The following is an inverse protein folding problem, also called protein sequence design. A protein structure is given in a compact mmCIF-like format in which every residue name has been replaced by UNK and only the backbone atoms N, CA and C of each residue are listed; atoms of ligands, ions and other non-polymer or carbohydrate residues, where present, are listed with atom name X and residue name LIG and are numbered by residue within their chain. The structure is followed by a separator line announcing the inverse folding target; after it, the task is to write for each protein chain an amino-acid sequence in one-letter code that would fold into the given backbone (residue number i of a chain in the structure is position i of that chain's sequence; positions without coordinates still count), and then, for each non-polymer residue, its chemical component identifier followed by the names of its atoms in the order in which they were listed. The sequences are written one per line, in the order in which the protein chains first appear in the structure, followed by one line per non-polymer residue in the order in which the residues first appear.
data_IF_834695376657
#
_entry.id   IF_834695376657
#
_cell.length_a   1.000
_cell.length_b   1.000
_cell.length_c   1.000
_cell.angle_alpha   90.00
_cell.angle_beta   90.00
_cell.angle_gamma   90.00
#
_symmetry.space_group_name_H-M   'P 1'
#
loop_
_entity.id
_entity.type
_entity.pdbx_description
1 polymer ?
#
# COMPACT_ATOMS: atom_id res chain seq x y z
N UNK A 1 38.53 6.76 9.84
CA UNK A 1 37.95 7.93 9.24
C UNK A 1 37.45 7.19 8.07
N UNK A 2 36.78 7.04 6.87
CA UNK A 2 35.02 6.95 7.82
C UNK A 2 34.39 5.42 7.18
N UNK A 3 34.04 4.42 8.00
CA UNK A 3 32.75 3.54 7.49
C UNK A 3 32.15 3.61 6.58
N UNK A 4 32.33 2.85 5.46
CA UNK A 4 31.44 2.67 4.04
C UNK A 4 30.03 1.98 4.77
N UNK A 5 28.64 2.88 4.26
CA UNK A 5 27.47 2.46 5.35
C UNK A 5 26.91 1.29 4.77
N UNK A 6 26.45 0.03 5.35
CA UNK A 6 25.67 -1.10 5.01
C UNK A 6 24.37 -0.35 4.80
N UNK A 7 23.41 0.17 4.41
CA UNK A 7 22.63 0.97 4.61
C UNK A 7 21.35 0.33 3.24
N UNK A 8 21.29 -1.27 3.02
CA UNK A 8 20.29 -2.32 2.64
C UNK A 8 19.49 -3.16 3.05
N UNK A 9 19.81 -3.65 4.60
CA UNK A 9 19.64 -4.70 5.15
C UNK A 9 19.01 -5.21 6.29
N UNK A 10 18.88 -4.23 6.96
CA UNK A 10 19.02 -4.07 8.96
C UNK A 10 17.78 -3.73 9.42
N UNK A 11 16.74 -3.69 8.06
CA UNK A 11 15.00 -3.29 8.70
C UNK A 11 14.28 -3.77 7.81
N UNK A 12 14.68 -4.30 6.61
CA UNK A 12 13.15 -5.44 5.83
C UNK A 12 13.07 -6.17 6.23
N UNK A 13 13.23 -7.11 7.50
CA UNK A 13 12.30 -8.77 8.04
C UNK A 13 11.23 -7.49 8.80
N UNK A 14 10.63 -6.46 9.29
CA UNK A 14 10.02 -5.87 10.36
C UNK A 14 8.81 -5.34 8.70
N UNK A 15 9.32 -5.37 8.12
CA UNK A 15 7.77 -4.87 7.23
C UNK A 15 7.18 -6.10 6.46
N UNK A 16 5.84 -5.90 6.81
CA UNK A 16 5.02 -6.74 6.00
C UNK A 16 3.88 -5.82 5.09
N UNK A 17 4.01 -6.81 4.02
CA UNK A 17 3.03 -5.89 2.94
C UNK A 17 1.93 -7.28 2.60
N UNK A 18 0.61 -6.86 2.60
CA UNK A 18 -0.30 -7.18 1.78
C UNK A 18 -1.39 -6.46 0.55
N UNK A 19 -1.75 -7.47 0.24
CA UNK A 19 -2.74 -6.30 -0.81
C UNK A 19 -4.42 -6.64 -1.32
N UNK A 20 -4.52 -5.79 0.28
CA UNK A 20 -6.20 -6.53 0.85
C UNK A 20 -5.80 -6.52 2.43
N UNK A 21 -6.84 -6.86 3.30
CA UNK A 21 -6.93 -6.94 4.52
C UNK A 21 -7.37 -8.47 4.63
N UNK A 22 -5.96 -9.29 5.53
CA UNK A 22 -6.14 -10.74 5.78
C UNK A 22 -6.75 -10.67 6.92
N UNK A 23 -7.58 -11.63 7.12
CA UNK A 23 -8.42 -12.40 8.54
C UNK A 23 -7.96 -12.13 9.70
N UNK A 24 -6.96 -12.05 10.25
CA UNK A 24 -6.24 -11.74 11.59
C UNK A 24 -6.16 -10.24 11.52
N UNK A 25 -5.96 -9.11 10.21
CA UNK A 25 -6.04 -7.70 10.59
C UNK A 25 -6.95 -6.78 10.44
N UNK A 26 -7.98 -7.88 10.36
CA UNK A 26 -10.16 -7.22 10.24
C UNK A 26 -10.20 -5.97 11.32
N UNK A 27 -9.27 -6.53 12.52
CA UNK A 27 -9.95 -5.88 14.04
C UNK A 27 -8.90 -4.96 14.76
N UNK A 28 -7.96 -4.89 13.97
CA UNK A 28 -6.78 -3.66 14.04
C UNK A 28 -7.13 -2.86 13.44
N UNK A 29 -6.95 -1.62 14.41
CA UNK A 29 -7.27 -0.10 13.75
C UNK A 29 -6.21 0.32 12.63
N UNK A 30 -6.53 1.02 11.78
CA UNK A 30 -5.73 1.08 10.63
C UNK A 30 -5.46 2.64 10.56
N UNK A 31 -4.00 2.78 10.31
CA UNK A 31 -3.12 3.89 10.81
C UNK A 31 -2.85 4.53 9.44
N UNK A 32 -3.52 5.81 8.60
CA UNK A 32 -2.94 6.31 7.84
C UNK A 32 -2.18 7.30 7.70
N UNK A 33 -0.96 7.73 7.06
CA UNK A 33 -0.12 8.93 7.55
C UNK A 33 -0.44 9.62 6.16
N UNK A 34 -0.45 10.39 6.98
CA UNK A 34 -1.56 11.72 6.32
C UNK A 34 -0.18 12.60 5.03
N UNK A 35 1.19 12.56 6.03
CA UNK A 35 2.06 12.80 4.34
C UNK A 35 2.20 11.59 3.30
N UNK A 36 1.55 10.91 3.03
CA UNK A 36 1.63 9.94 2.10
C UNK A 36 0.34 9.76 1.35
N UNK A 37 -0.88 10.81 1.37
CA UNK A 37 -1.68 11.01 1.14
C UNK A 37 -2.22 11.78 -0.83
N UNK A 38 -2.03 11.04 -1.57
CA UNK A 38 -2.39 11.82 -2.85
C UNK A 38 -3.75 13.08 -2.71
N UNK A 39 -4.65 13.22 -2.14
CA UNK A 39 -5.00 14.40 -2.28
C UNK A 39 -3.98 15.85 -1.49
N UNK A 40 -3.29 15.14 -0.83
CA UNK A 40 -2.33 16.42 0.44
C UNK A 40 -1.38 17.03 -0.49
N UNK A 41 -1.01 15.66 -0.72
CA UNK A 41 0.49 16.15 -2.06
C UNK A 41 0.44 16.31 -3.35
N UNK A 42 -1.01 15.80 -4.17
CA UNK A 42 -0.69 16.16 -5.41
C UNK A 42 -1.26 17.15 -5.80
N UNK A 43 -1.18 18.22 -6.86
CA UNK A 43 -1.69 18.84 -6.80
C UNK A 43 -3.55 18.99 -8.02
N UNK A 44 -4.68 19.17 -7.57
CA UNK A 44 -5.63 19.24 -8.35
C UNK A 44 -5.50 19.55 -9.81
N UNK A 45 -5.79 17.97 -11.01
CA UNK A 45 -5.75 18.39 -12.25
C UNK A 45 -4.34 17.16 -12.68
N UNK A 46 -3.40 17.02 -11.36
CA UNK A 46 -2.56 15.90 -12.28
C UNK A 46 -3.12 14.55 -12.46
N UNK A 47 -2.53 13.57 -13.52
CA UNK A 47 -2.95 12.30 -13.64
C UNK A 47 -2.46 11.46 -12.61
N UNK A 48 -2.91 10.34 -11.81
CA UNK A 48 -2.56 9.65 -10.99
C UNK A 48 -2.71 8.14 -11.42
N UNK A 49 -1.53 7.52 -11.12
CA UNK A 49 -2.34 6.01 -11.67
C UNK A 49 -2.59 4.95 -10.38
N UNK A 50 -3.59 4.39 -10.02
CA UNK A 50 -3.53 3.48 -9.41
C UNK A 50 -2.84 2.19 -9.31
N UNK A 51 -1.86 1.97 -8.59
CA UNK A 51 -1.28 0.62 -8.70
C UNK A 51 -1.84 -0.78 -8.76
N UNK A 52 -2.97 -0.47 -8.50
CA UNK A 52 -3.78 -1.82 -8.72
C UNK A 52 -4.28 -1.85 -10.31
N UNK A 53 -4.21 -0.82 -11.06
CA UNK A 53 -5.02 -0.55 -12.58
C UNK A 53 -3.81 -1.26 -13.41
N UNK A 54 -2.44 -0.40 -12.53
CA UNK A 54 -1.26 -0.92 -13.42
C UNK A 54 -0.69 -2.41 -13.48
N UNK A 55 -0.69 -2.66 -11.98
CA UNK A 55 -0.68 -3.82 -12.00
C UNK A 55 -1.26 -5.12 -12.76
N UNK A 56 -2.84 -4.43 -12.99
CA UNK A 56 -3.50 -5.49 -14.06
C UNK A 56 -2.82 -5.94 -15.43
N UNK A 57 -2.43 -4.59 -16.18
CA UNK A 57 -1.99 -4.65 -16.94
C UNK A 57 -0.41 -5.03 -17.22
N UNK A 58 0.08 -5.24 -16.43
CA UNK A 58 1.31 -6.37 -16.29
C UNK A 58 1.64 -7.56 -15.91
N UNK A 59 -0.28 -7.98 -15.94
CA UNK A 59 -0.47 -9.28 -16.18
C UNK A 59 -0.46 -9.95 -14.39
N UNK A 60 -0.82 -9.23 -13.26
CA UNK A 60 -0.80 -9.95 -11.98
C UNK A 60 -2.28 -10.04 -11.89
N UNK A 61 -2.66 -10.92 -12.00
CA UNK A 61 -4.40 -11.59 -12.00
C UNK A 61 -4.84 -12.04 -10.69
N UNK A 62 -4.39 -11.48 -9.77
CA UNK A 62 -5.22 -12.01 -8.52
C UNK A 62 -6.22 -10.38 -7.91
N UNK A 63 -6.27 -9.53 -9.21
CA UNK A 63 -7.18 -8.39 -8.67
C UNK A 63 -8.68 -9.19 -8.60
N UNK A 64 -9.53 -10.26 -9.31
CA UNK A 64 -10.30 -10.67 -8.94
C UNK A 64 -10.75 -11.20 -7.42
N UNK A 65 -9.50 -12.14 -6.36
CA UNK A 65 -9.64 -12.57 -5.52
C UNK A 65 -9.32 -11.64 -4.32
N UNK A 66 -8.85 -10.18 -4.68
CA UNK A 66 -8.59 -9.36 -3.99
C UNK A 66 -10.25 -8.12 -3.62
N UNK A 67 -10.89 -7.88 -4.33
CA UNK A 67 -12.01 -7.37 -4.62
C UNK A 67 -13.13 -7.79 -4.02
N UNK A 68 -13.40 -9.27 -3.54
CA UNK A 68 -14.66 -9.50 -2.82
C UNK A 68 -14.49 -8.91 -1.37
N UNK A 69 -13.93 -8.12 -0.42
CA UNK A 69 -14.06 -7.24 0.45
C UNK A 69 -14.88 -5.77 0.68
N UNK A 70 -16.28 -5.29 0.03
CA UNK A 70 -16.35 -4.24 -0.53
C UNK A 70 -16.96 -3.48 1.05
N UNK A 71 -17.41 -4.12 2.25
CA UNK A 71 -18.15 -3.53 3.24
C UNK A 71 -17.02 -2.94 3.93
N UNK A 72 -15.59 -2.74 3.87
CA UNK A 72 -14.97 -2.45 4.66
C UNK A 72 -14.16 -1.25 4.16
N UNK A 73 -15.07 -0.49 3.13
CA UNK A 73 -14.60 1.10 2.15
C UNK A 73 -15.26 2.03 3.65
N UNK A 74 -16.47 1.43 3.82
CA UNK A 74 -17.48 2.50 4.68
C UNK A 74 -16.79 2.56 5.98
N UNK A 75 -16.32 2.12 6.37
CA UNK A 75 -15.72 2.22 8.10
C UNK A 75 -14.26 2.82 8.21
N UNK A 76 -14.17 3.50 7.39
CA UNK A 76 -12.95 4.57 7.41
C UNK A 76 -13.09 6.03 7.91
#
# INVERSE_FOLDING_TARGET
PRPGLPVASRTTPRLKAYKGVPPPYDRTKRMVIPDALNVLRLRPGHRYCLLGQLSKEVGWNYAHTIRPCPSWVSKI
#
